data_IF_642467192578
#
_entry.id   IF_642467192578
#
_cell.length_a   1.000
_cell.length_b   1.000
_cell.length_c   1.000
_cell.angle_alpha   90.00
_cell.angle_beta   90.00
_cell.angle_gamma   90.00
#
_symmetry.space_group_name_H-M   'P 1'
#
loop_
_entity.id
_entity.type
_entity.pdbx_description
1 polymer ?
#
# COMPACT_ATOMS: atom_id res chain seq x y z
N UNK A 1 -24.73 -38.90 -2.38
CA UNK A 1 -23.10 -38.18 -1.92
C UNK A 1 -23.93 -36.77 -2.00
N UNK A 2 -23.61 -35.82 -0.89
CA UNK A 2 -23.65 -34.31 -0.27
C UNK A 2 -21.64 -34.25 -1.06
N UNK A 3 -21.93 -33.62 -2.33
CA UNK A 3 -20.56 -33.05 -2.52
C UNK A 3 -20.38 -31.73 -1.82
N UNK A 4 -19.59 -31.48 -1.05
CA UNK A 4 -19.10 -30.21 -0.26
C UNK A 4 -18.36 -29.47 -1.38
N UNK A 5 -19.23 -28.62 -1.93
CA UNK A 5 -18.66 -27.87 -3.17
C UNK A 5 -18.09 -26.69 -1.87
N UNK A 6 -16.62 -27.07 -2.09
CA UNK A 6 -16.05 -26.47 -1.25
C UNK A 6 -15.57 -24.70 -2.55
N UNK A 7 -16.40 -23.93 -1.92
CA UNK A 7 -16.26 -22.26 -2.97
C UNK A 7 -14.57 -22.08 -2.84
N UNK A 8 -14.50 -22.20 -3.75
CA UNK A 8 -12.92 -22.01 -3.73
C UNK A 8 -12.61 -20.32 -3.86
N UNK A 9 -13.71 -19.69 -3.96
CA UNK A 9 -13.72 -18.40 -3.43
C UNK A 9 -13.71 -17.60 -2.16
N UNK A 10 -13.54 -18.77 -1.18
CA UNK A 10 -13.42 -18.93 0.26
C UNK A 10 -12.24 -18.48 0.49
N UNK A 11 -11.52 -17.25 0.97
CA UNK A 11 -9.84 -17.70 2.03
C UNK A 11 -10.17 -16.84 3.14
N UNK A 12 -8.99 -17.74 4.00
CA UNK A 12 -9.51 -16.95 5.21
C UNK A 12 -8.46 -15.40 5.40
N UNK A 13 -9.01 -14.61 6.20
CA UNK A 13 -8.50 -13.42 6.24
C UNK A 13 -7.61 -13.29 7.51
N UNK A 14 -6.65 -12.99 7.16
CA UNK A 14 -5.29 -13.38 8.31
C UNK A 14 -5.42 -11.62 9.07
N UNK A 15 -5.74 -10.95 8.34
CA UNK A 15 -5.59 -9.51 8.69
C UNK A 15 -6.30 -8.14 8.14
N UNK A 16 -7.02 -7.49 8.30
CA UNK A 16 -6.65 -5.90 7.83
C UNK A 16 -5.71 -4.97 7.69
N UNK A 17 -5.30 -5.11 6.32
CA UNK A 17 -4.07 -3.84 6.26
C UNK A 17 -4.41 -2.44 5.77
N UNK A 18 -5.71 -2.21 5.36
CA UNK A 18 -6.53 -0.87 4.83
C UNK A 18 -7.48 -0.81 4.85
N UNK A 19 -8.51 0.40 4.63
CA UNK A 19 -9.76 0.50 4.29
C UNK A 19 -9.41 1.46 3.20
N UNK A 20 -10.06 1.79 1.73
CA UNK A 20 -10.60 2.73 1.36
C UNK A 20 -11.84 3.07 0.76
N UNK A 21 -12.11 4.03 0.31
CA UNK A 21 -13.32 4.56 -0.26
C UNK A 21 -13.47 5.02 -1.76
N UNK A 22 -14.00 3.83 -1.97
CA UNK A 22 -14.14 3.86 -3.77
C UNK A 22 -15.56 3.74 -4.21
N UNK A 23 -16.09 4.79 -5.08
CA UNK A 23 -17.61 5.17 -5.82
C UNK A 23 -18.20 4.99 -4.12
N UNK A 24 -18.31 5.48 -3.21
CA UNK A 24 -18.97 5.20 -1.65
C UNK A 24 -18.97 3.77 -0.87
N UNK A 25 -18.31 2.91 -1.68
CA UNK A 25 -18.47 1.66 -1.36
C UNK A 25 -16.79 1.63 -0.38
N UNK A 26 -17.13 0.89 0.55
CA UNK A 26 -15.36 0.37 1.31
C UNK A 26 -14.98 -0.68 0.96
N UNK A 27 -13.58 -0.86 0.54
CA UNK A 27 -12.98 -1.73 -0.20
C UNK A 27 -11.72 -2.06 1.04
N UNK A 28 -11.30 -3.06 1.44
CA UNK A 28 -10.46 -2.91 2.88
C UNK A 28 -9.38 -4.56 1.93
N UNK A 29 -8.07 -4.03 2.57
CA UNK A 29 -7.01 -4.50 2.12
C UNK A 29 -6.77 -5.40 2.46
N UNK A 30 -6.67 -6.79 2.33
CA UNK A 30 -6.41 -8.16 3.35
C UNK A 30 -5.41 -8.97 3.23
N UNK A 31 -4.48 -9.21 4.31
CA UNK A 31 -3.64 -10.39 4.38
C UNK A 31 -4.33 -11.40 4.39
N UNK A 32 -4.41 -12.30 3.27
CA UNK A 32 -4.67 -13.99 3.66
C UNK A 32 -3.96 -14.84 4.00
N UNK A 33 -4.53 -15.94 4.77
CA UNK A 33 -3.81 -16.78 6.00
C UNK A 33 -2.97 -17.73 4.64
N UNK A 34 -1.59 -17.65 4.96
CA UNK A 34 -1.03 -18.93 4.17
C UNK A 34 -0.40 -18.55 2.61
N UNK A 35 -0.92 -17.13 2.35
CA UNK A 35 -0.27 -16.20 1.06
C UNK A 35 0.77 -15.34 1.47
N UNK A 36 1.39 -15.22 0.75
CA UNK A 36 2.38 -14.15 0.90
C UNK A 36 1.75 -12.79 0.35
N UNK A 37 2.80 -11.24 0.94
CA UNK A 37 1.92 -10.02 1.21
C UNK A 37 1.57 -9.41 -0.55
N UNK A 38 2.23 -9.99 -0.98
CA UNK A 38 2.40 -10.20 -2.45
C UNK A 38 0.75 -10.04 -3.53
N UNK A 39 0.18 -11.18 -2.79
CA UNK A 39 -1.29 -11.40 -2.83
C UNK A 39 -2.06 -11.06 -2.72
N UNK A 40 -1.74 -10.30 -1.76
CA UNK A 40 -3.10 -9.22 -0.94
C UNK A 40 -3.61 -8.52 -1.80
N UNK A 41 -4.86 -8.44 -1.64
CA UNK A 41 -6.18 -8.00 -2.44
C UNK A 41 -6.87 -6.91 -1.66
N UNK A 42 -8.22 -5.96 -2.67
CA UNK A 42 -8.91 -4.77 -2.13
C UNK A 42 -10.18 -5.39 -2.52
N UNK A 43 -10.39 -6.42 -1.39
CA UNK A 43 -12.18 -6.73 -1.34
C UNK A 43 -13.41 -6.03 -0.69
N UNK A 44 -14.35 -5.68 -1.68
CA UNK A 44 -15.45 -4.81 -1.12
C UNK A 44 -15.73 -5.53 0.49
N UNK A 45 -16.74 -4.53 1.13
CA UNK A 45 -17.33 -4.78 2.57
C UNK A 45 -18.30 -5.69 2.44
N UNK A 46 -18.85 -5.82 1.36
CA UNK A 46 -20.05 -6.80 1.22
C UNK A 46 -19.60 -8.45 1.21
N UNK A 47 -18.02 -8.36 0.54
CA UNK A 47 -17.30 -9.80 0.36
C UNK A 47 -17.29 -10.16 1.21
N UNK A 48 -17.13 -9.34 2.49
CA UNK A 48 -16.34 -9.88 4.20
C UNK A 48 -16.95 -10.37 4.76
N UNK A 49 -16.77 -11.91 5.37
CA UNK A 49 -17.81 -12.06 6.43
C UNK A 49 -16.48 -12.59 7.79
N UNK A 50 -15.61 -11.47 8.29
CA UNK A 50 -14.96 -10.93 9.34
C UNK A 50 -15.17 -9.88 10.06
N UNK A 51 -16.41 -9.43 10.80
CA UNK A 51 -16.37 -8.34 11.33
C UNK A 51 -16.28 -7.64 12.38
N UNK A 52 -14.97 -9.08 13.53
CA UNK A 52 -14.09 -8.72 14.61
C UNK A 52 -13.21 -8.25 13.67
N UNK A 53 -12.28 -8.90 12.70
CA UNK A 53 -11.18 -8.02 11.94
C UNK A 53 -11.51 -6.69 11.73
N UNK A 54 -12.50 -6.10 10.88
CA UNK A 54 -12.90 -4.74 10.58
C UNK A 54 -13.01 -4.09 11.47
N UNK A 55 -13.61 -4.53 12.80
CA UNK A 55 -14.29 -3.82 13.97
C UNK A 55 -12.95 -3.10 13.96
N UNK A 56 -11.97 -4.39 14.93
CA UNK A 56 -10.83 -3.73 15.59
C UNK A 56 -9.86 -2.66 14.95
N UNK A 57 -9.91 -3.46 13.48
CA UNK A 57 -8.54 -2.48 12.49
C UNK A 57 -9.50 -0.87 12.57
N UNK A 58 -11.26 -0.78 12.51
CA UNK A 58 -11.45 0.68 12.36
C UNK A 58 -12.00 1.47 13.59
N UNK A 59 -11.54 0.37 15.06
CA UNK A 59 -11.37 1.17 16.27
C UNK A 59 -9.68 1.88 16.40
N UNK A 60 -9.10 0.79 15.99
CA UNK A 60 -7.55 1.35 15.77
C UNK A 60 -7.74 2.53 14.80
N UNK A 61 -7.82 2.58 13.81
CA UNK A 61 -8.02 3.28 13.27
C UNK A 61 -8.99 4.54 13.43
N UNK A 62 -9.68 4.81 14.33
CA UNK A 62 -10.52 5.52 14.99
C UNK A 62 -9.24 6.26 16.08
N UNK A 63 -9.22 5.61 17.24
CA UNK A 63 -8.06 5.78 18.12
C UNK A 63 -6.94 6.31 17.60
N UNK A 64 -6.25 6.61 16.52
CA UNK A 64 -5.14 7.22 15.32
C UNK A 64 -6.07 8.37 15.11
N UNK A 65 -6.94 8.83 14.87
CA UNK A 65 -7.61 9.81 14.34
C UNK A 65 -8.24 10.70 15.41
N UNK A 66 -8.48 10.03 16.23
CA UNK A 66 -8.99 11.08 17.52
C UNK A 66 -8.10 11.65 18.51
N UNK A 67 -6.25 11.23 18.12
CA UNK A 67 -5.36 11.58 18.76
C UNK A 67 -5.00 12.82 17.77
N UNK A 68 -5.12 12.90 16.75
CA UNK A 68 -4.54 13.50 15.29
C UNK A 68 -5.62 15.19 15.97
N UNK A 69 -5.18 16.48 16.14
CA UNK A 69 -5.79 17.54 16.00
C UNK A 69 -5.63 17.77 13.86
N UNK A 70 -7.31 17.42 13.89
CA UNK A 70 -6.81 18.33 12.29
C UNK A 70 -6.35 19.61 11.97
N UNK A 71 -5.28 19.33 11.43
CA UNK A 71 -4.68 20.63 11.02
C UNK A 71 -2.75 20.37 10.93
N UNK A 72 -2.16 19.11 11.42
CA UNK A 72 -0.85 19.17 11.41
C UNK A 72 -0.39 17.71 11.05
N UNK A 73 0.40 17.61 10.09
CA UNK A 73 1.49 16.47 9.84
C UNK A 73 1.32 15.60 10.72
N UNK A 74 1.48 14.13 10.51
CA UNK A 74 1.07 13.36 11.62
C UNK A 74 2.48 13.29 12.16
N UNK A 75 3.22 13.18 13.51
CA UNK A 75 3.84 12.36 14.15
C UNK A 75 5.43 12.40 14.11
N UNK A 76 5.89 13.87 14.22
CA UNK A 76 7.08 13.66 14.68
C UNK A 76 7.99 13.34 15.82
N UNK A 77 7.03 12.70 16.34
CA UNK A 77 7.32 12.63 18.28
C UNK A 77 6.90 11.04 18.40
N UNK A 78 7.51 10.00 17.69
CA UNK A 78 7.80 8.69 17.92
C UNK A 78 9.49 8.38 16.85
N UNK A 79 9.35 9.50 16.00
CA UNK A 79 10.26 8.89 14.64
C UNK A 79 11.57 8.67 14.93
N UNK A 80 12.27 9.20 15.93
CA UNK A 80 13.94 8.88 15.64
C UNK A 80 14.24 7.49 15.63
N UNK A 81 13.85 6.26 15.62
CA UNK A 81 13.82 4.96 15.86
C UNK A 81 13.78 4.09 14.48
N UNK A 82 12.31 4.68 13.72
CA UNK A 82 12.19 3.45 12.51
C UNK A 82 12.78 3.96 11.46
N UNK A 83 13.72 2.38 11.35
CA UNK A 83 14.53 1.99 10.11
C UNK A 83 13.54 1.67 9.13
N UNK A 84 13.68 2.51 7.64
CA UNK A 84 12.89 1.94 6.10
C UNK A 84 13.72 1.00 6.14
N UNK A 85 12.16 -0.34 5.53
CA UNK A 85 12.65 -1.37 4.91
C UNK A 85 12.44 -1.28 3.88
N UNK A 86 11.64 -0.70 3.25
CA UNK A 86 11.16 -0.86 1.20
C UNK A 86 10.70 0.51 1.30
N UNK A 87 10.68 1.36 0.40
CA UNK A 87 9.58 1.85 -0.76
C UNK A 87 8.90 1.08 -1.87
N UNK A 88 8.00 0.67 -1.33
CA UNK A 88 6.81 -0.28 -2.14
C UNK A 88 6.74 0.07 -3.15
N UNK A 89 6.08 1.42 -3.04
CA UNK A 89 5.71 2.22 -4.83
C UNK A 89 5.63 3.41 -4.72
N UNK A 90 5.37 4.34 -5.90
CA UNK A 90 4.98 6.10 -5.86
C UNK A 90 3.80 6.09 -6.38
N UNK A 91 3.05 7.22 -5.84
CA UNK A 91 1.70 7.44 -6.37
C UNK A 91 1.59 8.68 -7.08
N UNK A 92 1.03 9.64 -7.59
CA UNK A 92 0.56 11.10 -7.79
C UNK A 92 -0.34 11.37 -6.73
N UNK A 93 -0.44 12.20 -6.15
CA UNK A 93 -2.13 12.85 -5.43
C UNK A 93 -1.89 14.59 -5.50
N UNK A 94 -3.06 15.14 -6.05
CA UNK A 94 -2.94 16.45 -5.90
C UNK A 94 -2.11 16.77 -6.87
N UNK A 95 -1.26 16.00 -7.69
CA UNK A 95 0.10 16.40 -8.47
C UNK A 95 1.56 16.36 -7.28
N UNK A 96 1.33 16.09 -6.58
CA UNK A 96 2.52 15.60 -5.39
C UNK A 96 2.86 14.03 -5.32
N UNK A 97 4.02 13.77 -5.90
CA UNK A 97 4.56 12.78 -5.80
C UNK A 97 4.38 12.20 -4.20
N UNK A 98 4.20 11.02 -3.93
CA UNK A 98 4.01 9.53 -2.74
C UNK A 98 4.58 8.56 -2.72
N UNK A 99 5.39 8.69 -1.56
CA UNK A 99 5.94 7.03 -1.69
C UNK A 99 5.58 6.27 -0.90
N UNK A 100 4.87 4.94 -0.87
CA UNK A 100 4.72 4.35 0.20
C UNK A 100 6.00 3.42 0.87
N UNK A 101 5.86 3.51 1.68
CA UNK A 101 6.91 3.45 2.58
C UNK A 101 6.85 1.98 3.94
N UNK A 102 6.90 0.93 3.48
CA UNK A 102 7.33 -0.20 4.58
C UNK A 102 8.33 0.34 5.86
N UNK A 103 8.14 -0.11 7.48
CA UNK A 103 9.20 0.57 8.56
C UNK A 103 9.72 -1.10 8.33
N UNK A 104 10.77 -1.14 9.11
CA UNK A 104 11.36 -2.54 9.94
C UNK A 104 10.26 -2.95 10.98
N UNK A 105 10.09 -4.19 11.02
CA UNK A 105 8.84 -4.36 12.14
C UNK A 105 7.59 -3.83 12.40
N UNK A 106 7.01 -2.92 11.51
CA UNK A 106 5.66 -2.72 11.09
C UNK A 106 5.03 -3.04 9.68
N UNK A 107 4.31 -3.90 9.33
CA UNK A 107 3.41 -4.42 8.63
C UNK A 107 2.85 -3.61 7.77
N UNK A 108 2.82 -2.40 8.18
CA UNK A 108 1.74 -1.53 8.16
C UNK A 108 2.89 -0.06 7.06
N UNK A 109 2.34 0.16 5.82
CA UNK A 109 3.23 0.59 4.91
C UNK A 109 2.31 2.36 4.87
N UNK A 110 3.21 2.98 5.05
CA UNK A 110 2.67 4.51 5.48
C UNK A 110 2.66 5.79 3.85
N UNK A 111 1.85 6.32 3.94
CA UNK A 111 1.72 7.43 2.24
C UNK A 111 3.04 8.66 2.81
N UNK A 112 3.99 8.91 2.92
CA UNK A 112 4.74 9.65 2.81
C UNK A 112 5.45 10.83 1.60
N UNK A 113 5.08 11.94 1.86
CA UNK A 113 5.35 12.87 0.51
C UNK A 113 6.87 12.40 0.27
N UNK A 114 7.07 12.83 -1.26
CA UNK A 114 8.30 12.74 -1.72
C UNK A 114 9.48 13.71 -0.97
N UNK A 115 9.27 14.86 -0.87
CA UNK A 115 9.60 15.74 0.17
C UNK A 115 10.49 15.13 1.46
N UNK A 116 9.86 15.03 2.02
CA UNK A 116 9.84 14.05 3.05
C UNK A 116 10.84 12.72 3.57
N UNK A 117 10.21 11.73 2.44
CA UNK A 117 11.07 10.94 2.62
C UNK A 117 12.56 11.04 1.68
N UNK A 118 12.60 12.03 0.91
CA UNK A 118 13.89 12.47 0.32
C UNK A 118 14.17 13.12 1.61
N UNK A 119 14.47 13.54 3.11
CA UNK A 119 15.34 13.92 3.61
C UNK A 119 15.62 12.95 5.00
N UNK A 120 14.33 12.18 5.05
CA UNK A 120 14.39 11.20 6.31
C UNK A 120 15.36 9.98 5.77
N UNK A 121 14.62 9.17 4.24
CA UNK A 121 15.79 7.84 4.05
C UNK A 121 16.17 8.43 2.47
N UNK A 122 16.76 9.12 2.14
CA UNK A 122 17.37 9.30 0.71
C UNK A 122 17.53 8.05 0.27
N UNK A 123 18.69 7.18 0.54
CA UNK A 123 18.96 5.70 0.18
C UNK A 123 18.53 4.86 -0.02
N UNK A 124 16.45 4.80 0.52
CA UNK A 124 15.90 3.94 0.13
C UNK A 124 14.69 4.64 -1.28
N UNK A 125 15.28 6.03 -0.98
CA UNK A 125 14.35 6.52 -2.68
C UNK A 125 15.65 6.29 -3.56
N UNK A 126 16.55 6.23 -3.38
CA UNK A 126 17.38 6.44 -4.43
C UNK A 126 17.49 5.17 -4.64
N UNK A 127 17.40 3.96 -4.43
CA UNK A 127 17.59 2.39 -4.24
C UNK A 127 16.05 2.37 -5.32
N UNK A 128 15.11 2.93 -4.81
CA UNK A 128 13.49 2.66 -5.39
C UNK A 128 13.55 3.36 -6.26
N UNK A 129 14.66 4.36 -7.52
CA UNK A 129 14.80 4.44 -8.56
C UNK A 129 15.54 3.53 -9.25
N UNK A 130 16.53 3.51 -8.78
CA UNK A 130 18.09 2.60 -9.62
C UNK A 130 17.33 1.41 -9.73
N UNK A 131 16.48 0.58 -8.76
CA UNK A 131 15.47 -0.70 -9.43
C UNK A 131 14.84 -0.48 -10.37
N UNK A 132 13.87 0.81 -11.08
CA UNK A 132 13.06 0.99 -11.71
C UNK A 132 13.31 1.91 -12.93
N UNK A 133 13.73 2.39 -13.09
CA UNK A 133 14.54 3.28 -14.43
C UNK A 133 14.46 2.66 -15.48
N UNK A 134 14.03 2.46 -16.30
CA UNK A 134 13.98 2.09 -17.78
C UNK A 134 14.52 3.05 -18.37
N UNK A 135 15.42 2.91 -19.65
CA UNK A 135 15.97 3.71 -20.36
C UNK A 135 15.45 3.56 -21.62
N UNK A 136 14.73 4.07 -22.14
CA UNK A 136 13.78 4.16 -23.51
C UNK A 136 14.71 4.83 -24.83
N UNK A 137 15.36 3.94 -25.75
CA UNK A 137 16.18 4.49 -27.02
C UNK A 137 15.14 4.59 -27.63
N UNK A 138 14.92 5.35 -28.55
CA UNK A 138 14.18 5.88 -29.83
C UNK A 138 14.50 4.64 -30.95
N UNK A 139 13.78 4.04 -31.18
CA UNK A 139 13.91 2.93 -32.04
C UNK A 139 14.38 3.75 -33.97
N UNK A 140 15.29 3.67 -34.00
CA UNK A 140 16.35 3.90 -35.43
C UNK A 140 15.25 3.73 -36.32
N UNK A 141 14.46 3.67 -36.65
CA UNK A 141 13.41 3.40 -37.90
C UNK A 141 14.43 4.15 -39.10
N UNK A 142 15.44 3.02 -39.27
CA UNK A 142 15.89 2.81 -40.80
C UNK A 142 14.72 3.03 -41.76
N UNK A 143 14.57 4.35 -42.52
CA UNK A 143 13.59 4.26 -43.88
C UNK A 143 14.02 3.68 -44.64
N UNK A 144 13.47 2.23 -45.40
CA UNK A 144 14.18 1.67 -46.58
C UNK A 144 13.82 2.68 -47.68
N UNK A 145 14.82 3.21 -48.23
CA UNK A 145 15.18 3.59 -49.46
C UNK A 145 14.36 2.79 -50.52
N UNK A 146 13.73 3.30 -51.14
CA UNK A 146 12.74 2.35 -52.49
C UNK A 146 12.69 3.26 -53.44
N UNK A 147 13.98 3.18 -54.24
CA UNK A 147 14.26 3.40 -55.93
C UNK A 147 12.70 3.18 -56.47
#
# INVERSE_FOLDING_TARGET
MSDFEENPDEFIVEKVLRVRIRNGKKEYFLKWKGYPDSENTWEPEENLDCPDLIKQFEENAKKLAKTRPAGRPSSIESDANKTVERIIGATESSGELMFLIKWQGIDIADLVPAKEANVKCPQAVIKFYEERLTWHTPDSQSSPART
#
